data_IF_331805409687
#
_entry.id   IF_331805409687
#
_cell.length_a   1.000
_cell.length_b   1.000
_cell.length_c   1.000
_cell.angle_alpha   90.00
_cell.angle_beta   90.00
_cell.angle_gamma   90.00
#
_symmetry.space_group_name_H-M   'P 1'
#
loop_
_entity.id
_entity.type
_entity.pdbx_description
1 polymer ?
#
# COMPACT_ATOMS: atom_id res chain seq x y z
N UNK A 1 11.44 1.70 -5.97
CA UNK A 1 10.52 2.30 -5.34
C UNK A 1 10.56 3.43 -4.24
N UNK A 2 9.65 4.68 -4.55
CA UNK A 2 10.27 6.06 -3.61
C UNK A 2 8.88 5.84 -2.82
N UNK A 3 8.87 5.60 -1.60
CA UNK A 3 7.27 6.05 -0.62
C UNK A 3 7.36 6.75 0.38
N UNK A 4 6.11 7.59 0.57
CA UNK A 4 6.45 7.94 2.34
C UNK A 4 5.51 7.76 2.51
N UNK A 5 5.52 7.14 3.85
CA UNK A 5 4.74 6.41 5.07
C UNK A 5 3.93 7.80 5.98
N UNK A 6 2.56 7.43 6.22
CA UNK A 6 2.26 7.98 7.51
C UNK A 6 1.23 7.07 8.55
N UNK A 7 1.60 7.32 9.77
CA UNK A 7 1.20 6.45 10.62
C UNK A 7 0.95 6.99 12.23
N UNK A 8 -0.54 6.90 12.28
CA UNK A 8 -0.80 7.79 14.07
C UNK A 8 -2.17 7.07 14.17
N UNK A 9 -2.34 7.21 15.21
CA UNK A 9 -3.94 7.16 16.17
C UNK A 9 -5.30 5.84 14.81
N UNK A 10 -4.34 4.56 14.83
CA UNK A 10 -5.12 3.94 14.22
C UNK A 10 -4.81 4.02 12.60
N UNK A 11 -4.12 5.23 11.89
CA UNK A 11 -4.71 5.42 10.45
C UNK A 11 -2.54 5.38 9.75
N UNK A 12 -2.77 4.50 8.68
CA UNK A 12 -1.59 3.81 8.08
C UNK A 12 -2.17 4.79 6.29
N UNK A 13 -1.17 5.40 6.43
CA UNK A 13 -0.77 6.09 4.96
C UNK A 13 0.49 5.81 4.37
N UNK A 14 0.16 5.66 2.79
CA UNK A 14 1.33 4.93 2.41
C UNK A 14 0.56 5.59 0.42
N UNK A 15 2.36 6.71 0.31
CA UNK A 15 2.43 7.24 -1.12
C UNK A 15 3.26 6.88 -1.97
N UNK A 16 2.98 5.49 -3.06
CA UNK A 16 4.30 5.47 -3.74
C UNK A 16 4.22 5.16 -4.79
N UNK A 17 5.74 5.78 -5.64
CA UNK A 17 5.71 6.05 -7.18
C UNK A 17 6.46 4.53 -7.17
N UNK A 18 5.80 4.22 -8.00
CA UNK A 18 6.56 2.73 -8.33
C UNK A 18 7.04 2.25 -9.77
N UNK A 19 8.39 2.26 -10.46
CA UNK A 19 9.11 2.20 -11.86
C UNK A 19 9.55 0.46 -11.75
N UNK A 20 9.58 -0.11 -12.76
CA UNK A 20 10.38 -1.04 -13.26
C UNK A 20 10.59 -0.84 -14.89
N UNK A 21 11.31 -0.77 -15.33
CA UNK A 21 11.87 -0.39 -16.53
C UNK A 21 12.01 -1.67 -17.57
N UNK A 22 12.23 -2.43 -17.02
CA UNK A 22 12.17 -3.67 -17.08
C UNK A 22 10.89 -4.23 -17.89
N UNK A 23 9.84 -3.78 -17.68
CA UNK A 23 8.56 -4.62 -17.91
C UNK A 23 7.94 -3.29 -18.22
N UNK A 24 8.40 -2.14 -18.15
CA UNK A 24 7.91 -0.88 -18.95
C UNK A 24 6.40 -0.43 -17.81
N UNK A 25 6.32 -0.75 -16.79
CA UNK A 25 5.41 -0.63 -15.42
C UNK A 25 6.15 0.84 -14.53
N UNK A 26 5.21 1.62 -14.96
CA UNK A 26 5.25 2.84 -14.10
C UNK A 26 3.78 3.15 -13.33
N UNK A 27 3.42 3.66 -12.12
CA UNK A 27 2.27 4.48 -11.80
C UNK A 27 3.02 4.74 -10.33
N UNK A 28 1.49 5.24 -9.92
CA UNK A 28 1.71 6.06 -8.48
C UNK A 28 0.71 5.60 -7.59
N UNK A 29 0.76 5.17 -6.47
CA UNK A 29 -0.33 4.39 -5.73
C UNK A 29 -0.15 5.13 -3.97
N UNK A 30 -1.50 5.69 -3.97
CA UNK A 30 -1.87 6.07 -2.56
C UNK A 30 -3.10 5.08 -2.11
N UNK A 31 -2.74 5.27 -0.80
CA UNK A 31 -3.80 4.05 0.15
C UNK A 31 -3.44 4.70 1.13
N UNK A 32 -5.04 4.86 2.31
CA UNK A 32 -5.17 5.12 3.77
C UNK A 32 -5.99 4.04 4.20
N UNK A 33 -5.75 3.59 4.96
CA UNK A 33 -6.00 2.32 5.98
C UNK A 33 -6.27 2.77 7.22
N UNK A 34 -7.56 2.78 8.43
CA UNK A 34 -8.09 2.45 9.76
C UNK A 34 -7.82 1.44 10.15
N UNK A 35 -6.94 1.00 10.77
CA UNK A 35 -6.80 -0.70 11.67
C UNK A 35 -6.66 -0.22 13.11
N UNK A 36 -8.02 -0.21 13.94
CA UNK A 36 -8.60 0.45 15.26
C UNK A 36 -9.64 -0.35 15.63
N UNK A 37 -9.38 -1.40 16.03
CA UNK A 37 -10.91 -2.52 15.95
C UNK A 37 -11.29 -2.41 17.32
N UNK A 38 -11.02 -2.24 18.82
CA UNK A 38 -11.54 -1.39 19.63
C UNK A 38 -11.81 -0.18 19.79
N UNK A 39 -11.49 0.45 18.83
CA UNK A 39 -12.09 2.00 18.50
C UNK A 39 -11.55 3.23 19.83
N UNK A 40 -10.36 2.57 20.48
CA UNK A 40 -9.57 3.38 21.25
C UNK A 40 -8.83 4.05 20.99
N UNK A 41 -8.65 5.41 20.98
CA UNK A 41 -7.44 6.03 20.65
C UNK A 41 -6.42 6.79 21.93
N UNK A 42 -5.55 6.65 21.23
CA UNK A 42 -3.86 6.86 22.32
C UNK A 42 -3.50 5.81 23.20
N UNK A 43 -4.02 4.50 22.97
CA UNK A 43 -3.81 3.57 23.86
C UNK A 43 -2.45 2.77 23.52
N UNK A 44 -1.74 2.62 21.76
CA UNK A 44 -0.91 2.38 21.34
C UNK A 44 -1.74 0.64 20.86
N UNK A 45 -3.26 1.11 21.28
CA UNK A 45 -3.00 -0.92 20.31
C UNK A 45 -4.20 -0.34 19.14
N UNK A 46 -3.09 -0.44 17.78
CA UNK A 46 -3.67 -0.91 16.71
C UNK A 46 -3.02 -1.76 15.91
N UNK A 47 -3.84 -2.39 15.17
CA UNK A 47 -3.85 -3.72 14.18
C UNK A 47 -2.74 -3.49 13.22
N UNK A 48 -1.41 -2.58 13.37
CA UNK A 48 -0.61 -2.11 11.73
C UNK A 48 0.25 -3.03 11.47
N UNK A 49 0.65 -4.07 12.43
CA UNK A 49 1.49 -5.76 11.97
C UNK A 49 0.56 -6.56 11.69
N UNK A 50 -0.40 -6.49 12.14
CA UNK A 50 -1.02 -7.75 12.02
C UNK A 50 -2.12 -8.05 10.93
N UNK A 51 -2.58 -6.30 10.65
CA UNK A 51 -3.76 -6.32 9.20
C UNK A 51 -2.80 -5.23 8.49
N UNK A 52 -2.84 -3.93 9.04
CA UNK A 52 -2.55 -2.83 8.02
C UNK A 52 -1.47 -3.08 7.53
N UNK A 53 -0.19 -3.28 7.79
CA UNK A 53 1.30 -3.20 6.99
C UNK A 53 0.72 -4.89 5.26
N UNK A 54 0.69 -5.67 6.06
CA UNK A 54 -0.16 -7.22 4.96
C UNK A 54 -0.79 -6.65 4.15
N UNK A 55 -1.67 -5.93 4.26
CA UNK A 55 -2.84 -5.16 3.28
C UNK A 55 -2.10 -4.15 2.51
N UNK A 56 -1.46 -3.38 3.09
CA UNK A 56 -0.43 -2.88 1.87
C UNK A 56 0.35 -3.38 1.23
N UNK A 57 1.12 -3.76 1.51
CA UNK A 57 2.07 -4.91 0.75
C UNK A 57 1.41 -5.80 -0.26
N UNK A 58 0.52 -6.40 0.75
CA UNK A 58 -0.74 -6.82 -0.67
C UNK A 58 -1.64 -6.58 -1.84
N UNK A 59 -2.00 -5.44 -1.36
CA UNK A 59 -2.46 -4.31 -2.74
C UNK A 59 -1.44 -3.69 -3.67
N UNK A 60 -0.42 -3.19 -3.10
CA UNK A 60 0.76 -2.77 -3.57
C UNK A 60 0.83 -4.06 -4.17
N UNK A 61 1.72 -5.01 -4.12
CA UNK A 61 1.45 -6.95 -5.24
C UNK A 61 0.40 -7.17 -6.46
N UNK A 62 -0.76 -6.76 -6.13
CA UNK A 62 -1.92 -6.70 -6.72
C UNK A 62 -1.87 -5.96 -7.70
N UNK A 63 -1.75 -4.71 -7.46
CA UNK A 63 -1.80 -3.53 -8.39
C UNK A 63 -0.65 -3.75 -9.64
N UNK A 64 0.51 -4.06 -8.85
CA UNK A 64 1.42 -4.46 -9.93
C UNK A 64 1.61 -5.17 -10.76
N UNK A 65 0.65 -6.37 -10.47
CA UNK A 65 0.15 -7.71 -11.13
C UNK A 65 -0.56 -7.48 -12.11
N UNK A 66 -1.24 -6.65 -12.00
CA UNK A 66 -2.55 -5.96 -12.89
C UNK A 66 -1.77 -5.01 -13.92
N UNK A 67 -0.81 -4.16 -13.73
CA UNK A 67 -0.31 -3.20 -14.59
C UNK A 67 0.84 -4.03 -15.46
N UNK A 68 1.61 -5.24 -14.79
CA UNK A 68 2.14 -6.19 -15.73
C UNK A 68 1.50 -6.84 -16.63
N UNK A 69 0.02 -6.96 -16.45
CA UNK A 69 -0.69 -8.14 -17.41
C UNK A 69 -0.80 -6.84 -18.53
N UNK A 70 -1.24 -5.44 -18.15
CA UNK A 70 -1.90 -4.17 -19.09
C UNK A 70 -0.68 -4.20 -19.65
N UNK A 71 0.56 -4.29 -19.70
CA UNK A 71 1.48 -3.91 -20.54
C UNK A 71 1.90 -5.03 -21.29
N UNK A 72 1.52 -6.20 -20.59
CA UNK A 72 1.79 -7.28 -21.65
C UNK A 72 0.94 -7.54 -22.87
N UNK A 73 -0.33 -7.37 -22.55
CA UNK A 73 -1.39 -6.96 -23.50
C UNK A 73 -1.30 -5.78 -24.11
N UNK A 74 -0.74 -4.88 -24.14
CA UNK A 74 -0.53 -3.56 -25.02
C UNK A 74 0.80 -3.62 -25.73
N UNK A 75 1.53 -4.84 -25.86
CA UNK A 75 2.52 -5.17 -26.99
C UNK A 75 2.51 -6.05 -27.90
#
# INVERSE_FOLDING_TARGET
MYNKIGQSYGFLTDDAYVVDAAHGVEFLLAATLYVNADGVLNDNKYEYDTIGFPFLRDLGRRVYEAELKRKAAAR
#
